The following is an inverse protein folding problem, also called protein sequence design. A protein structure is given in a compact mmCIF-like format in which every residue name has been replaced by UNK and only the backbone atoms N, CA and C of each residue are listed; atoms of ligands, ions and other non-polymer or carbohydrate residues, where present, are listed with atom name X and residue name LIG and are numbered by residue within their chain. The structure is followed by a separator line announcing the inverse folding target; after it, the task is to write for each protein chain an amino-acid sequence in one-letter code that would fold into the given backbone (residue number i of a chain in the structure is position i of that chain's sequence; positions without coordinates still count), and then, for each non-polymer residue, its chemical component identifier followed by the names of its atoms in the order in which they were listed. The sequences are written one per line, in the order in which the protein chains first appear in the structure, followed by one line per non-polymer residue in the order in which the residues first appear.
data_IF_560426778682
#
_entry.id   IF_560426778682
#
_cell.length_a   1.000
_cell.length_b   1.000
_cell.length_c   1.000
_cell.angle_alpha   90.00
_cell.angle_beta   90.00
_cell.angle_gamma   90.00
#
_symmetry.space_group_name_H-M   'P 1'
#
loop_
_entity.id
_entity.type
_entity.pdbx_description
1 polymer ?
#
# COMPACT_ATOMS: atom_id res chain seq x y z
N UNK A 1 1.47 23.85 -19.81
CA UNK A 1 0.87 25.28 -18.76
C UNK A 1 0.85 24.97 -17.14
N UNK A 2 1.42 25.87 -16.54
CA UNK A 2 1.17 26.00 -14.82
C UNK A 2 0.02 27.07 -14.95
N UNK A 3 -0.80 26.48 -13.90
CA UNK A 3 -2.20 27.07 -13.57
C UNK A 3 -2.23 27.69 -12.27
N UNK A 4 -1.70 28.97 -11.49
CA UNK A 4 -2.25 29.31 -10.37
C UNK A 4 -3.57 29.97 -10.16
N UNK A 5 -3.79 29.41 -8.84
CA UNK A 5 -5.42 29.61 -8.03
C UNK A 5 -5.53 29.64 -6.58
N UNK A 6 -5.16 31.17 -6.38
CA UNK A 6 -5.19 31.36 -5.07
C UNK A 6 -6.81 31.33 -4.12
N UNK A 7 -7.47 30.58 -4.95
CA UNK A 7 -8.80 30.55 -4.42
C UNK A 7 -8.62 30.23 -2.67
N UNK A 8 -9.56 30.60 -1.73
CA UNK A 8 -10.00 30.05 -0.23
C UNK A 8 -10.27 28.20 -0.81
N UNK A 9 -9.88 27.90 0.32
CA UNK A 9 -10.39 26.34 0.22
C UNK A 9 -11.95 26.30 0.21
N UNK A 10 -12.26 25.67 -0.82
CA UNK A 10 -14.01 25.35 -1.09
C UNK A 10 -13.63 23.83 -1.99
N UNK A 11 -15.06 23.54 -2.08
CA UNK A 11 -15.33 22.13 -2.33
C UNK A 11 -14.72 22.29 -3.82
N UNK A 12 -15.06 23.28 -4.49
CA UNK A 12 -14.39 22.92 -5.98
C UNK A 12 -13.01 22.94 -6.16
N UNK A 13 -12.07 23.41 -5.39
CA UNK A 13 -10.58 23.32 -5.32
C UNK A 13 -10.35 21.86 -5.24
N UNK A 14 -10.75 20.67 -4.51
CA UNK A 14 -11.24 19.40 -4.12
C UNK A 14 -11.10 19.10 -5.72
N UNK A 15 -12.19 19.22 -6.48
CA UNK A 15 -12.09 18.49 -7.35
C UNK A 15 -10.77 18.01 -8.55
N UNK A 16 -11.16 16.73 -9.18
CA UNK A 16 -9.89 16.01 -9.45
C UNK A 16 -9.22 16.94 -10.59
N UNK A 17 -10.08 17.70 -11.61
CA UNK A 17 -9.68 18.87 -12.57
C UNK A 17 -8.65 19.63 -11.86
N UNK A 18 -8.97 20.09 -10.55
CA UNK A 18 -7.81 20.91 -9.88
C UNK A 18 -6.93 20.81 -9.38
N UNK A 19 -7.03 19.89 -8.10
CA UNK A 19 -6.75 18.89 -7.35
C UNK A 19 -5.84 18.31 -8.15
N UNK A 20 -4.77 18.70 -8.95
CA UNK A 20 -3.85 17.76 -9.37
C UNK A 20 -2.60 18.71 -9.89
N UNK A 21 -1.38 17.62 -10.26
CA UNK A 21 -0.26 18.08 -10.94
C UNK A 21 -0.43 19.25 -12.25
N UNK A 22 0.80 20.39 -11.88
CA UNK A 22 0.19 21.21 -12.84
C UNK A 22 -0.66 22.75 -12.56
N UNK A 23 -1.24 22.15 -11.60
CA UNK A 23 -2.10 23.77 -11.15
C UNK A 23 -1.34 24.01 -9.60
N UNK A 24 -1.33 25.02 -9.16
CA UNK A 24 -1.00 25.55 -7.94
C UNK A 24 -2.05 26.41 -7.07
N UNK A 25 -2.47 25.43 -6.31
CA UNK A 25 -3.68 25.88 -5.81
C UNK A 25 -3.54 26.33 -4.21
N UNK A 26 -4.19 27.00 -3.65
CA UNK A 26 -3.84 27.74 -2.32
C UNK A 26 -4.59 26.26 -1.57
N UNK A 27 -5.67 25.46 -2.13
CA UNK A 27 -5.64 24.56 -1.34
C UNK A 27 -4.90 23.92 -1.18
N UNK A 28 -4.14 23.01 -2.20
CA UNK A 28 -3.43 22.41 -2.51
C UNK A 28 -1.51 22.68 -1.39
N UNK A 29 -1.33 23.99 -1.42
CA UNK A 29 -0.66 24.10 -0.53
C UNK A 29 -0.39 24.19 0.29
N UNK A 30 -1.89 24.52 1.28
CA UNK A 30 -2.18 24.28 2.19
C UNK A 30 -2.81 22.81 3.02
N UNK A 31 -3.62 22.64 2.27
CA UNK A 31 -4.31 21.19 2.54
C UNK A 31 -3.66 19.47 2.77
N UNK A 32 -2.91 20.09 1.06
CA UNK A 32 -1.82 18.90 1.09
C UNK A 32 -0.80 18.61 2.10
N UNK A 33 0.00 19.81 1.81
CA UNK A 33 1.39 19.91 2.63
C UNK A 33 0.86 19.82 4.68
N UNK A 34 0.12 20.64 4.96
CA UNK A 34 -0.91 19.88 6.31
C UNK A 34 -0.98 18.33 6.70
N UNK A 35 -1.55 18.09 5.74
CA UNK A 35 -2.37 16.50 5.78
C UNK A 35 -1.02 15.54 5.73
N UNK A 36 -0.01 16.22 5.27
CA UNK A 36 1.46 15.08 4.81
C UNK A 36 1.95 15.16 6.17
N UNK A 37 2.01 16.78 6.98
CA UNK A 37 2.87 16.83 8.33
C UNK A 37 1.98 16.12 9.39
N UNK A 38 0.29 16.41 9.36
CA UNK A 38 -0.09 15.72 10.49
C UNK A 38 -0.09 14.04 10.01
N UNK A 39 -0.21 13.69 9.38
CA UNK A 39 -0.19 12.11 9.37
C UNK A 39 1.40 11.27 9.65
N UNK A 40 2.15 12.50 9.30
CA UNK A 40 3.55 11.84 9.83
C UNK A 40 3.89 12.29 10.95
N UNK A 41 3.33 13.44 12.09
CA UNK A 41 2.91 12.96 13.66
C UNK A 41 2.38 11.98 14.31
N UNK A 42 1.30 11.76 13.47
CA UNK A 42 0.22 10.56 13.91
C UNK A 42 1.38 9.38 14.26
N UNK A 43 2.22 9.05 13.09
CA UNK A 43 2.83 8.03 12.71
C UNK A 43 3.62 8.11 14.22
N UNK A 44 4.32 9.30 14.38
CA UNK A 44 5.70 9.51 15.28
C UNK A 44 5.36 9.26 16.76
N UNK A 45 3.83 10.08 17.01
CA UNK A 45 3.49 9.73 18.13
C UNK A 45 2.68 8.02 18.55
N UNK A 46 2.48 7.35 17.71
CA UNK A 46 1.70 6.71 17.76
C UNK A 46 2.78 5.69 18.05
N UNK A 47 4.26 5.35 17.21
CA UNK A 47 5.32 4.90 17.09
C UNK A 47 6.23 4.73 18.51
N UNK A 48 6.09 6.16 18.77
CA UNK A 48 6.55 6.04 20.15
C UNK A 48 5.95 5.54 21.37
N UNK A 49 4.79 5.92 21.45
CA UNK A 49 3.69 5.57 22.31
C UNK A 49 3.55 3.97 22.49
N UNK A 50 3.69 3.36 21.39
CA UNK A 50 3.26 1.92 21.46
C UNK A 50 4.70 0.83 21.28
N UNK A 51 5.51 1.49 20.95
CA UNK A 51 7.17 1.12 21.02
C UNK A 51 7.40 0.33 19.21
N UNK A 52 5.89 0.84 18.44
CA UNK A 52 6.44 0.13 17.14
C UNK A 52 7.07 0.60 16.37
N UNK A 53 8.25 0.58 16.25
CA UNK A 53 9.82 1.13 15.07
C UNK A 53 9.42 1.34 13.77
N UNK A 54 9.35 2.15 12.98
CA UNK A 54 9.13 2.86 12.11
C UNK A 54 10.14 3.04 10.93
N UNK A 55 10.41 3.27 9.63
CA UNK A 55 11.30 3.79 8.92
C UNK A 55 10.78 5.10 8.72
N UNK A 56 11.29 6.45 9.22
CA UNK A 56 10.17 7.38 8.64
C UNK A 56 10.35 8.17 7.46
N UNK A 57 11.69 8.21 6.81
CA UNK A 57 11.29 8.68 5.71
C UNK A 57 10.63 8.39 4.25
N UNK A 58 10.89 7.10 4.31
CA UNK A 58 9.62 6.66 3.61
C UNK A 58 8.07 6.67 4.01
N UNK A 59 7.93 6.40 5.12
CA UNK A 59 6.38 7.14 5.68
C UNK A 59 5.72 8.41 5.31
N UNK A 60 7.25 9.40 5.28
CA UNK A 60 7.03 10.69 5.23
C UNK A 60 6.78 10.99 3.61
N UNK A 61 7.25 10.64 2.76
CA UNK A 61 6.28 10.29 1.34
C UNK A 61 5.68 10.05 0.95
N UNK A 62 4.81 8.96 1.92
CA UNK A 62 4.23 8.18 1.64
C UNK A 62 2.63 9.17 2.20
N UNK A 63 2.54 9.30 3.32
CA UNK A 63 2.07 11.03 4.04
C UNK A 63 1.90 12.21 2.77
N UNK A 64 2.68 12.18 2.23
CA UNK A 64 2.64 13.50 1.08
C UNK A 64 1.86 13.08 -0.12
N UNK A 65 2.24 11.60 -0.58
CA UNK A 65 1.68 11.30 -1.36
C UNK A 65 -0.04 10.99 -1.47
N UNK A 66 -0.34 10.73 0.07
CA UNK A 66 -1.65 10.11 0.57
C UNK A 66 -2.88 11.79 0.94
N UNK A 67 -1.90 12.96 0.96
CA UNK A 67 -2.16 14.18 1.19
C UNK A 67 -2.30 14.81 0.06
N UNK A 68 -1.90 14.97 -0.80
CA UNK A 68 -1.34 16.16 -1.65
C UNK A 68 -1.52 15.47 -3.60
N UNK A 69 -1.53 14.12 -3.23
CA UNK A 69 -1.63 12.91 -4.62
C UNK A 69 -2.78 12.12 -4.60
N UNK A 70 -4.26 12.73 -3.84
CA UNK A 70 -5.10 11.70 -3.18
C UNK A 70 -5.85 10.53 -4.53
N UNK A 71 -5.40 11.18 -5.73
CA UNK A 71 -6.21 10.98 -7.24
C UNK A 71 -5.48 9.83 -7.62
N UNK A 72 -4.45 9.77 -7.12
CA UNK A 72 -2.99 8.43 -7.83
C UNK A 72 -3.97 6.99 -7.55
N UNK A 73 -3.08 6.26 -8.32
CA UNK A 73 -3.68 4.84 -7.84
C UNK A 73 -2.03 4.11 -6.88
N UNK A 74 -1.15 4.92 -6.96
CA UNK A 74 -0.57 4.42 -5.58
C UNK A 74 -0.92 5.18 -4.32
N UNK A 75 -1.76 6.29 -4.10
CA UNK A 75 -2.14 6.38 -2.84
C UNK A 75 -2.86 5.67 -2.02
N UNK A 76 -3.72 4.45 -2.52
CA UNK A 76 -4.87 3.97 -2.14
C UNK A 76 -4.61 2.41 -1.19
N UNK A 77 -5.05 2.38 -0.35
CA UNK A 77 -4.95 1.48 0.87
C UNK A 77 -4.13 0.42 0.25
N UNK A 78 -4.43 -0.65 -0.77
CA UNK A 78 -4.00 -1.92 -1.21
C UNK A 78 -1.93 -1.73 -1.82
N UNK A 79 -1.77 -0.04 -2.72
CA UNK A 79 -0.50 -0.04 -2.96
C UNK A 79 0.26 0.44 -1.37
N UNK A 80 -0.23 0.77 -0.92
CA UNK A 80 0.51 1.62 0.09
C UNK A 80 0.92 0.66 1.28
N UNK A 81 0.02 0.18 1.60
CA UNK A 81 0.04 -1.25 2.16
C UNK A 81 1.18 -2.51 1.83
N UNK A 82 0.53 -2.34 0.55
CA UNK A 82 1.49 -4.02 0.08
C UNK A 82 2.90 -3.61 -0.34
N UNK A 83 2.60 -2.58 -0.65
CA UNK A 83 3.88 -2.05 -1.35
C UNK A 83 4.83 -1.91 -0.44
N UNK A 84 5.14 -1.29 1.15
CA UNK A 84 6.00 -1.49 2.06
C UNK A 84 6.52 -2.39 2.86
N UNK A 85 4.85 -3.69 2.72
CA UNK A 85 5.63 -4.92 2.89
C UNK A 85 6.56 -5.50 2.00
N UNK A 86 6.07 -5.76 0.98
CA UNK A 86 6.89 -6.30 -0.23
C UNK A 86 8.13 -5.97 -0.33
N UNK A 87 8.21 -4.75 -0.17
CA UNK A 87 9.39 -3.59 -0.50
C UNK A 87 10.14 -4.21 0.56
N UNK A 88 9.99 -4.44 2.03
CA UNK A 88 10.65 -4.37 3.14
C UNK A 88 11.19 -6.26 3.17
N UNK A 89 10.23 -6.89 2.47
CA UNK A 89 11.11 -7.93 2.11
C UNK A 89 11.89 -8.01 1.14
N UNK A 90 11.82 -7.44 0.22
CA UNK A 90 13.28 -7.27 -0.44
C UNK A 90 14.34 -6.55 -0.42
N UNK A 91 14.21 -5.21 0.80
CA UNK A 91 15.45 -4.71 1.22
C UNK A 91 16.05 -5.77 2.47
N UNK A 92 15.28 -6.58 3.18
CA UNK A 92 16.07 -7.76 3.73
C UNK A 92 16.90 -8.95 2.87
N UNK A 93 16.60 -9.51 2.26
CA UNK A 93 16.45 -10.37 0.79
C UNK A 93 18.08 -9.22 0.35
N UNK A 94 18.19 -8.09 0.13
CA UNK A 94 19.29 -7.70 -0.33
C UNK A 94 20.40 -6.88 0.30
N UNK A 95 20.13 -6.97 1.82
CA UNK A 95 20.60 -6.97 2.99
C UNK A 95 21.51 -7.91 3.36
N UNK A 96 20.66 -9.07 3.07
CA UNK A 96 21.48 -10.87 3.66
C UNK A 96 22.07 -11.02 2.01
N UNK A 97 22.31 -10.16 0.79
CA UNK A 97 23.04 -10.58 0.05
C UNK A 97 24.12 -9.86 -0.12
N UNK A 98 24.42 -8.40 0.38
CA UNK A 98 25.27 -7.87 0.83
C UNK A 98 26.04 -7.86 1.47
N UNK A 99 25.40 -8.73 2.62
CA UNK A 99 26.76 -9.20 3.58
C UNK A 99 27.34 -10.65 3.32
N UNK A 100 26.66 -11.38 2.38
CA UNK A 100 27.44 -12.67 1.71
C UNK A 100 27.93 -12.12 0.54
N UNK A 101 28.59 -10.97 -0.32
CA UNK A 101 29.33 -10.46 -0.66
C UNK A 101 30.56 -9.72 -0.59
N UNK A 102 30.24 -9.28 1.03
CA UNK A 102 31.29 -8.80 1.74
C UNK A 102 32.80 -9.54 1.54
N UNK A 103 32.35 -10.74 1.79
CA UNK A 103 34.16 -11.38 1.34
C UNK A 103 34.73 -11.90 -0.16
N UNK A 104 33.61 -11.39 -0.94
CA UNK A 104 34.16 -11.47 -2.46
C UNK A 104 34.14 -10.48 -3.36
N UNK A 105 33.98 -8.94 -2.47
CA UNK A 105 33.61 -7.94 -3.14
C UNK A 105 34.40 -6.62 -2.63
N UNK A 106 35.05 -5.36 -2.76
CA UNK A 106 35.28 -4.45 -1.61
C UNK A 106 34.10 -3.83 -1.36
N UNK A 107 34.19 -3.33 -0.28
CA UNK A 107 32.72 -2.89 0.95
C UNK A 107 31.85 -2.10 -0.12
N UNK A 108 32.46 -1.26 -0.83
CA UNK A 108 31.73 -0.34 -1.85
C UNK A 108 31.39 -0.90 -2.83
N UNK A 109 31.70 -1.89 -3.46
CA UNK A 109 30.52 -2.42 -4.74
C UNK A 109 29.80 -3.14 -3.93
N UNK A 110 29.99 -4.09 -2.55
CA UNK A 110 29.32 -4.91 -2.09
C UNK A 110 27.95 -3.88 -1.78
N UNK A 111 27.63 -3.27 -1.41
CA UNK A 111 27.19 -2.29 -0.81
C UNK A 111 26.42 -1.74 -1.91
N UNK A 112 27.21 -0.93 -3.06
CA UNK A 112 26.08 -0.60 -4.53
C UNK A 112 25.30 -1.94 -4.82
N UNK A 113 26.04 -3.15 -5.07
CA UNK A 113 25.41 -4.52 -5.49
C UNK A 113 24.29 -4.60 -4.86
N UNK A 114 24.06 -4.41 -3.30
CA UNK A 114 23.19 -4.84 -2.59
C UNK A 114 22.13 -3.50 -2.68
N UNK A 115 22.43 -2.48 -3.25
CA UNK A 115 21.28 -1.40 -3.54
C UNK A 115 20.82 -1.41 -4.44
N UNK A 116 21.26 -1.77 -5.45
CA UNK A 116 20.55 -1.75 -7.03
C UNK A 116 19.73 -3.03 -6.81
N UNK A 117 19.92 -4.60 -6.01
CA UNK A 117 19.38 -5.40 -6.00
C UNK A 117 18.51 -5.14 -5.00
N UNK A 118 18.23 -4.39 -4.24
CA UNK A 118 17.07 -3.80 -3.14
C UNK A 118 15.54 -3.40 -3.94
N UNK A 119 16.32 -2.66 -4.50
CA UNK A 119 15.31 -1.88 -5.29
C UNK A 119 15.04 -2.23 -6.38
N UNK A 120 15.62 -3.23 -7.62
CA UNK A 120 15.06 -3.78 -8.28
C UNK A 120 13.98 -4.90 -7.71
N UNK A 121 14.63 -6.07 -6.75
CA UNK A 121 13.27 -6.97 -6.43
C UNK A 121 12.22 -6.50 -5.84
N UNK A 122 12.47 -4.74 -5.05
CA UNK A 122 11.12 -4.00 -4.67
C UNK A 122 10.06 -3.76 -5.72
N UNK A 123 10.50 -3.50 -7.22
CA UNK A 123 9.90 -3.00 -8.25
C UNK A 123 9.63 -4.22 -8.46
N UNK A 124 10.17 -5.60 -9.36
CA UNK A 124 9.69 -6.30 -8.94
C UNK A 124 8.51 -7.47 -7.78
N UNK A 125 8.78 -7.12 -6.54
CA UNK A 125 7.49 -7.33 -6.12
C UNK A 125 6.27 -6.43 -5.65
N UNK A 126 6.55 -5.23 -6.33
CA UNK A 126 5.62 -4.37 -6.21
C UNK A 126 4.60 -5.00 -7.50
N UNK A 127 5.01 -4.40 -8.87
CA UNK A 127 4.71 -5.51 -9.86
C UNK A 127 3.71 -6.60 -9.96
N UNK A 128 4.45 -7.53 -8.75
CA UNK A 128 3.90 -8.69 -9.31
C UNK A 128 2.63 -8.92 -8.12
N UNK A 129 2.59 -7.64 -7.15
CA UNK A 129 1.37 -8.03 -5.60
C UNK A 129 0.52 -6.16 -6.30
N UNK A 130 1.19 -6.34 -7.65
CA UNK A 130 0.09 -4.98 -8.30
C UNK A 130 0.12 -3.42 -6.77
N UNK A 131 0.97 -3.54 -5.99
CA UNK A 131 0.88 -2.76 -5.25
C UNK A 131 2.52 -1.26 -5.51
N UNK A 132 2.63 -0.67 -6.70
CA UNK A 132 3.34 0.09 -7.41
C UNK A 132 3.20 0.99 -5.95
N UNK A 133 4.02 1.55 -5.50
CA UNK A 133 4.23 2.30 -4.32
C UNK A 133 5.46 2.95 -4.19
N UNK A 134 6.28 4.01 -4.58
CA UNK A 134 7.44 4.22 -4.87
C UNK A 134 7.63 4.75 -3.49
N UNK A 135 7.81 5.39 -2.72
CA UNK A 135 7.91 5.54 -1.12
C UNK A 135 8.43 4.27 -0.66
N UNK A 136 7.94 2.81 -1.08
CA UNK A 136 7.99 1.51 -0.49
C UNK A 136 9.41 1.44 -1.49
N UNK A 137 9.69 1.56 -2.19
CA UNK A 137 11.45 1.50 -2.99
C UNK A 137 12.36 2.08 -1.96
N UNK A 138 12.06 3.17 -0.95
CA UNK A 138 12.90 3.12 -0.19
C UNK A 138 13.08 2.52 1.37
N UNK A 139 12.03 2.08 1.23
CA UNK A 139 11.87 1.03 2.54
C UNK A 139 12.45 -0.56 2.10
N UNK A 140 12.98 -0.46 1.02
CA UNK A 140 13.82 -1.87 0.37
C UNK A 140 15.20 -1.40 0.73
N UNK A 141 15.29 -0.21 0.09
CA UNK A 141 16.93 0.32 0.12
C UNK A 141 17.74 0.88 1.44
N UNK A 142 16.99 1.30 2.90
CA UNK A 142 17.29 1.79 4.23
C UNK A 142 17.87 0.19 4.65
N UNK A 143 17.61 -0.76 4.93
CA UNK A 143 17.97 -1.92 5.31
C UNK A 143 19.43 -1.88 5.06
N UNK A 144 19.69 -1.59 3.85
CA UNK A 144 20.95 -1.88 3.61
C UNK A 144 22.34 -0.87 3.94
N UNK A 145 21.78 0.45 3.69
CA UNK A 145 22.31 1.91 4.24
C UNK A 145 22.68 1.89 6.00
N UNK A 146 21.59 1.51 6.82
CA UNK A 146 21.27 2.39 7.90
C UNK A 146 20.80 0.83 8.84
N UNK A 147 21.14 1.18 10.21
CA UNK A 147 20.67 0.10 11.33
C UNK A 147 19.13 0.41 11.24
N UNK A 148 18.75 -0.26 11.65
CA UNK A 148 17.36 -0.57 12.12
C UNK A 148 16.72 -0.32 13.16
N UNK A 149 15.44 -0.19 13.69
CA UNK A 149 15.29 0.49 14.85
C UNK A 149 14.17 -0.85 15.37
N UNK A 150 13.83 -1.60 14.63
CA UNK A 150 13.45 -2.80 15.11
C UNK A 150 14.40 -4.35 14.80
N UNK A 151 14.08 -5.93 14.96
CA UNK A 151 14.27 -6.67 15.13
C UNK A 151 14.48 -6.48 12.88
N UNK A 152 15.13 -7.45 12.69
CA UNK A 152 15.05 -7.01 10.98
C UNK A 152 14.14 -8.02 10.27
N UNK A 153 13.65 -9.12 11.37
CA UNK A 153 12.79 -9.70 10.33
C UNK A 153 11.13 -9.09 10.60
N UNK A 154 11.14 -8.42 11.59
CA UNK A 154 9.78 -7.34 12.03
C UNK A 154 9.70 -6.11 11.51
N UNK A 155 10.57 -6.28 10.09
CA UNK A 155 10.42 -4.53 9.06
C UNK A 155 9.39 -4.90 8.55
N UNK A 156 8.69 -5.71 7.82
CA UNK A 156 7.72 -6.15 7.02
C UNK A 156 6.61 -5.63 7.63
N UNK A 157 6.21 -6.08 9.07
CA UNK A 157 5.37 -5.74 9.56
C UNK A 157 5.16 -4.12 10.28
N UNK A 158 6.05 -3.84 10.75
CA UNK A 158 6.43 -2.44 11.49
C UNK A 158 5.99 -1.41 10.24
N UNK A 159 6.85 -2.05 9.07
CA UNK A 159 6.29 -1.06 7.66
C UNK A 159 4.77 -1.09 7.43
N UNK A 160 4.29 -1.96 7.15
CA UNK A 160 2.55 -2.42 7.08
C UNK A 160 2.21 -1.40 8.27
N UNK A 161 2.15 -1.61 9.44
CA UNK A 161 1.81 -0.78 10.63
C UNK A 161 1.63 0.39 10.12
N UNK A 162 3.03 1.08 10.08
CA UNK A 162 2.87 2.71 9.68
C UNK A 162 2.12 2.67 8.36
N UNK A 163 2.16 1.91 7.63
CA UNK A 163 1.56 2.27 6.28
C UNK A 163 -0.08 2.55 6.55
N UNK A 164 -0.65 1.60 7.22
CA UNK A 164 -1.75 1.16 7.75
C UNK A 164 -2.06 3.01 8.48
N UNK A 165 -1.36 3.30 9.61
CA UNK A 165 -1.69 4.31 10.13
C UNK A 165 -1.37 5.79 8.83
N UNK A 166 -0.74 5.34 8.28
CA UNK A 166 -1.24 6.83 7.13
C UNK A 166 -1.99 6.35 6.30
N UNK A 167 -2.72 5.46 5.97
CA UNK A 167 -3.97 5.36 5.42
C UNK A 167 -4.99 6.08 6.30
N UNK A 168 -5.15 5.29 6.97
CA UNK A 168 -6.33 5.70 8.32
C UNK A 168 -6.06 7.68 8.50
N UNK A 169 -4.91 7.97 8.70
CA UNK A 169 -4.64 9.29 8.83
C UNK A 169 -5.04 10.30 7.60
N UNK A 170 -4.97 9.51 6.58
CA UNK A 170 -5.64 9.99 4.83
C UNK A 170 -7.07 10.21 4.94
N UNK A 171 -7.43 9.05 5.55
CA UNK A 171 -8.87 8.19 5.46
C UNK A 171 -9.99 10.10 6.41
N UNK A 172 -9.12 9.86 7.47
CA UNK A 172 -9.80 11.03 8.06
C UNK A 172 -9.95 12.11 7.83
N UNK A 173 -8.22 12.52 7.05
CA UNK A 173 -7.99 13.81 6.99
C UNK A 173 -8.59 14.39 5.47
N UNK A 174 -8.74 13.41 4.43
CA UNK A 174 -9.08 13.41 3.09
C UNK A 174 -10.85 13.83 3.29
N UNK A 175 -11.44 13.02 4.03
CA UNK A 175 -12.65 12.86 3.95
C UNK A 175 -13.43 13.76 4.59
N UNK A 176 -12.59 14.57 4.75
CA UNK A 176 -13.67 16.18 4.69
C UNK A 176 -14.14 16.95 3.68
N UNK A 177 -13.27 16.76 3.05
CA UNK A 177 -13.58 17.13 1.42
C UNK A 177 -13.95 16.26 0.63
N UNK A 178 -13.26 15.08 0.63
CA UNK A 178 -13.78 14.23 -0.37
C UNK A 178 -13.41 12.59 -0.25
N UNK A 179 -13.91 11.84 -0.81
CA UNK A 179 -13.98 10.39 -0.11
C UNK A 179 -12.90 9.75 -0.63
N UNK A 180 -12.13 9.12 0.38
CA UNK A 180 -11.01 8.49 -0.18
C UNK A 180 -11.04 6.91 0.61
N UNK A 181 -10.90 6.25 -0.09
CA UNK A 181 -9.91 6.08 -1.44
C UNK A 181 -10.79 6.98 -2.39
N UNK A 182 -10.15 7.71 -3.54
CA UNK A 182 -11.13 8.47 -4.65
C UNK A 182 -11.63 7.11 -5.91
N UNK A 183 -12.71 7.36 -5.72
CA UNK A 183 -13.56 6.62 -6.88
C UNK A 183 -11.82 6.76 -8.34
N UNK A 184 -11.85 5.40 -8.76
CA UNK A 184 -11.23 4.55 -10.28
C UNK A 184 -11.87 5.31 -11.24
N UNK A 185 -13.50 5.23 -11.66
CA UNK A 185 -13.86 5.33 -12.69
C UNK A 185 -15.46 5.11 -12.22
N UNK A 186 -16.69 5.77 -12.62
CA UNK A 186 -17.80 5.20 -12.49
C UNK A 186 -18.59 4.19 -12.28
N UNK A 187 -17.77 2.73 -12.23
CA UNK A 187 -18.16 1.34 -12.10
C UNK A 187 -17.20 1.19 -11.14
N UNK A 188 -16.64 1.85 -10.57
CA UNK A 188 -15.37 1.44 -8.97
C UNK A 188 -16.27 0.54 -7.78
N UNK A 189 -16.04 -0.84 -7.70
CA UNK A 189 -17.28 -0.84 -6.85
C UNK A 189 -16.81 -0.58 -5.66
N UNK A 190 -18.07 -0.55 -4.50
CA UNK A 190 -17.48 0.12 -3.05
C UNK A 190 -17.84 -1.42 -2.39
N UNK A 191 -17.45 -1.07 -1.20
CA UNK A 191 -17.64 -1.87 0.31
C UNK A 191 -17.68 -1.11 1.24
N UNK A 192 -18.54 -0.89 2.08
CA UNK A 192 -18.44 -0.44 3.44
C UNK A 192 -18.29 1.20 3.35
N UNK A 193 -18.86 1.72 1.80
CA UNK A 193 -18.39 2.98 1.85
C UNK A 193 -17.44 3.39 1.28
N UNK A 194 -16.11 2.33 1.01
CA UNK A 194 -14.68 2.85 0.70
C UNK A 194 -14.80 1.67 -1.33
N UNK A 195 -14.06 3.00 -1.75
CA UNK A 195 -14.03 2.76 -3.17
C UNK A 195 -13.31 2.01 -3.84
N UNK A 196 -13.47 0.57 -3.39
CA UNK A 196 -13.01 -1.08 -2.93
C UNK A 196 -13.50 -1.83 -2.78
N UNK A 197 -12.98 -3.12 -3.40
CA UNK A 197 -13.94 -4.32 -3.83
C UNK A 197 -14.03 -4.79 -2.33
N UNK A 198 -14.82 -6.02 -2.15
CA UNK A 198 -14.94 -6.84 -0.65
C UNK A 198 -13.89 -7.21 -0.31
N UNK A 199 -13.20 -8.21 -1.48
CA UNK A 199 -11.84 -9.13 -0.51
C UNK A 199 -10.76 -7.79 -0.17
N UNK A 200 -10.34 -6.47 -0.94
CA UNK A 200 -9.50 -5.57 0.08
C UNK A 200 -10.20 -4.87 1.14
N UNK A 201 -11.28 -4.87 0.60
CA UNK A 201 -12.31 -4.28 2.29
C UNK A 201 -11.76 -4.90 3.27
N UNK A 202 -11.84 -6.26 3.04
CA UNK A 202 -11.76 -7.47 4.13
C UNK A 202 -10.68 -7.28 4.88
N UNK A 203 -9.26 -7.70 3.46
CA UNK A 203 -7.80 -7.26 3.74
C UNK A 203 -7.44 -5.92 4.40
N UNK A 204 -8.09 -5.27 3.92
CA UNK A 204 -7.81 -3.92 4.87
C UNK A 204 -8.39 -3.68 6.44
N UNK A 205 -9.53 -4.30 6.49
CA UNK A 205 -10.24 -4.12 8.30
C UNK A 205 -9.11 -5.12 9.05
N UNK A 206 -9.01 -5.92 7.78
CA UNK A 206 -7.69 -7.29 8.78
C UNK A 206 -6.60 -6.47 9.47
N UNK A 207 -6.01 -5.65 7.88
CA UNK A 207 -4.92 -4.98 8.77
C UNK A 207 -5.16 -3.61 9.38
N UNK A 208 -5.92 -2.85 9.68
CA UNK A 208 -6.47 -1.90 10.17
C UNK A 208 -6.86 -2.73 11.86
N UNK A 209 -7.09 -3.82 12.05
CA UNK A 209 -7.35 -5.00 13.44
C UNK A 209 -6.13 -5.00 14.03
N UNK A 210 -5.01 -5.74 13.07
CA UNK A 210 -3.71 -5.91 13.44
C UNK A 210 -3.02 -4.83 13.90
N UNK A 211 -3.02 -3.58 13.24
CA UNK A 211 -1.97 -2.76 13.67
C UNK A 211 -2.85 -1.82 15.22
N UNK A 212 -4.31 -1.90 14.95
CA UNK A 212 -4.71 -1.64 16.35
C UNK A 212 -4.13 -2.39 17.94
N UNK A 213 -4.20 -4.01 17.36
CA UNK A 213 -3.62 -4.63 18.38
C UNK A 213 -2.27 -4.75 19.00
N UNK A 214 -1.34 -4.18 17.70
CA UNK A 214 0.06 -3.76 17.95
C UNK A 214 0.14 -2.74 18.45
N UNK A 215 -0.62 -1.50 18.36
CA UNK A 215 -0.85 -0.26 18.83
C UNK A 215 -0.61 -0.70 20.58
N UNK A 216 -1.64 -1.38 21.12
CA UNK A 216 -2.14 -1.64 22.04
C UNK A 216 -0.68 -2.58 22.80
N UNK A 217 0.25 -2.71 22.65
CA UNK A 217 1.96 -3.66 23.03
C UNK A 217 1.68 -2.94 25.01
N UNK A 218 1.45 -1.42 25.25
CA UNK A 218 1.85 -1.19 26.81
C UNK A 218 0.58 -2.18 27.18
N UNK A 219 -0.20 -2.45 27.19
CA UNK A 219 -1.21 -3.42 27.83
C UNK A 219 -0.94 -4.66 27.77
N UNK A 220 -0.19 -5.26 27.27
CA UNK A 220 0.65 -6.59 26.92
C UNK A 220 1.24 -6.97 25.88
N UNK A 221 2.07 -8.14 25.96
CA UNK A 221 2.79 -8.61 24.48
C UNK A 221 2.04 -9.50 23.80
N UNK A 222 1.38 -10.14 24.54
CA UNK A 222 0.37 -11.14 23.81
C UNK A 222 -0.47 -10.54 22.74
N UNK A 223 -1.01 -9.05 23.32
CA UNK A 223 -1.79 -8.18 21.84
C UNK A 223 -0.83 -8.09 20.94
N UNK A 224 -0.01 -7.79 21.48
CA UNK A 224 1.31 -7.41 19.95
C UNK A 224 1.79 -8.15 19.18
N UNK A 225 1.49 -9.80 19.56
CA UNK A 225 1.82 -10.69 18.65
C UNK A 225 0.53 -11.33 18.00
N UNK A 226 -0.81 -11.40 18.77
CA UNK A 226 -1.60 -11.46 17.82
C UNK A 226 -1.64 -10.49 16.81
N UNK A 227 -1.21 -9.03 16.65
CA UNK A 227 -2.03 -8.00 16.13
C UNK A 227 -0.70 -8.35 14.89
N UNK A 228 0.28 -8.95 15.23
CA UNK A 228 1.23 -8.86 14.18
C UNK A 228 0.98 -10.21 13.42
N UNK A 229 0.21 -11.19 13.80
CA UNK A 229 -0.92 -12.64 12.88
C UNK A 229 -1.68 -11.68 12.03
N UNK A 230 -2.42 -11.02 12.50
CA UNK A 230 -3.74 -10.65 12.01
C UNK A 230 -3.17 -9.55 11.10
N UNK A 231 -2.12 -8.78 11.44
CA UNK A 231 -1.37 -7.38 9.98
C UNK A 231 -1.02 -8.55 9.12
N UNK A 232 -0.59 -9.90 9.41
CA UNK A 232 0.05 -10.47 8.49
C UNK A 232 -0.74 -11.21 7.59
N UNK A 233 -1.73 -11.56 7.81
CA UNK A 233 -2.90 -12.03 7.05
C UNK A 233 -3.55 -11.36 6.59
N UNK A 234 -3.54 -9.91 6.84
CA UNK A 234 -4.47 -8.84 6.14
C UNK A 234 -3.64 -8.79 4.95
N UNK A 235 -2.04 -8.15 5.36
CA UNK A 235 -1.17 -8.02 4.22
C UNK A 235 -0.75 -8.88 3.21
N UNK A 236 -0.94 -10.35 3.67
CA UNK A 236 -1.03 -11.19 2.73
C UNK A 236 -2.12 -11.52 2.11
N UNK A 237 -3.40 -10.66 2.30
CA UNK A 237 -4.75 -11.16 1.53
C UNK A 237 -4.62 -10.30 0.08
N UNK A 238 -3.49 -8.54 0.63
CA UNK A 238 -3.41 -7.62 -0.25
C UNK A 238 -2.59 -8.15 -1.11
N UNK A 239 -1.74 -8.99 -0.75
CA UNK A 239 -0.33 -9.46 -2.13
C UNK A 239 -0.79 -9.96 -2.79
N UNK A 240 -1.90 -11.07 -2.39
CA UNK A 240 -2.46 -12.18 -3.17
C UNK A 240 -3.43 -11.78 -3.92
N UNK A 241 -4.06 -10.64 -3.81
CA UNK A 241 -5.19 -10.26 -4.18
C UNK A 241 -5.43 -10.36 -5.25
N UNK A 242 -4.41 -9.87 -6.31
CA UNK A 242 -4.41 -9.78 -7.93
C UNK A 242 -4.55 -11.55 -8.58
N UNK A 243 -3.23 -12.04 -8.07
CA UNK A 243 -3.14 -13.53 -8.63
C UNK A 243 -4.75 -14.27 -8.33
N UNK A 244 -5.20 -13.82 -6.77
CA UNK A 244 -6.35 -14.84 -6.56
C UNK A 244 -8.00 -14.22 -7.75
N UNK A 245 -7.90 -13.05 -8.04
CA UNK A 245 -9.05 -12.21 -8.99
C UNK A 245 -8.70 -12.95 -9.99
N UNK A 246 -7.36 -13.37 -10.54
CA UNK A 246 -7.34 -13.47 -11.73
C UNK A 246 -7.56 -14.75 -12.10
N UNK A 247 -6.96 -16.04 -10.91
CA UNK A 247 -7.94 -17.02 -11.04
C UNK A 247 -9.24 -17.48 -11.14
N UNK A 248 -9.96 -16.82 -9.80
CA UNK A 248 -11.23 -16.58 -10.11
C UNK A 248 -11.86 -16.27 -11.32
N UNK A 249 -11.32 -14.97 -12.52
CA UNK A 249 -12.11 -14.94 -13.34
C UNK A 249 -11.53 -15.95 -14.39
N UNK A 250 -10.59 -16.58 -14.66
CA UNK A 250 -10.33 -17.30 -15.49
C UNK A 250 -11.07 -18.94 -15.30
N UNK A 251 -11.40 -19.44 -14.05
CA UNK A 251 -12.74 -20.33 -13.59
C UNK A 251 -13.93 -19.96 -14.38
N UNK A 252 -14.51 -19.11 -13.79
CA UNK A 252 -15.59 -18.51 -14.48
C UNK A 252 -15.66 -18.25 -15.64
N UNK A 253 -14.69 -17.69 -16.61
CA UNK A 253 -15.38 -17.80 -18.00
C UNK A 253 -14.70 -19.98 -18.59
N UNK A 254 -13.98 -20.27 -17.83
CA UNK A 254 -13.95 -21.65 -18.30
C UNK A 254 -15.63 -22.55 -17.91
N UNK A 255 -15.95 -22.05 -17.14
CA UNK A 255 -17.07 -22.58 -17.11
C UNK A 255 -18.39 -21.94 -17.84
N UNK A 256 -18.23 -20.48 -18.61
CA UNK A 256 -19.09 -20.14 -19.36
C UNK A 256 -18.66 -20.74 -20.59
N UNK A 257 -17.40 -21.26 -21.32
CA UNK A 257 -17.23 -21.86 -22.29
C UNK A 257 -17.85 -23.21 -22.38
N UNK A 258 -17.74 -24.26 -21.27
CA UNK A 258 -18.08 -25.52 -21.28
C UNK A 258 -20.02 -25.36 -21.66
N UNK A 259 -20.28 -24.26 -20.83
CA UNK A 259 -21.91 -24.71 -21.04
C UNK A 259 -22.28 -24.03 -22.60
N UNK A 260 -21.68 -23.22 -23.21
CA UNK A 260 -21.95 -22.98 -24.79
C UNK A 260 -21.88 -23.90 -25.32
N UNK A 261 -20.85 -25.21 -25.16
CA UNK A 261 -20.34 -25.91 -26.25
C UNK A 261 -21.01 -27.20 -25.99
N UNK A 262 -21.96 -27.11 -24.15
CA UNK A 262 -22.66 -28.52 -24.44
C UNK A 262 -23.74 -27.94 -24.92
N UNK A 263 -24.33 -26.80 -24.73
CA UNK A 263 -25.70 -26.81 -25.64
C UNK A 263 -25.97 -26.97 -27.26
N UNK A 264 -24.48 -26.55 -27.42
CA UNK A 264 -24.71 -26.86 -29.70
C UNK A 264 -24.51 -28.27 -29.54
N UNK A 265 -23.91 -28.73 -29.45
CA UNK A 265 -24.18 -30.39 -29.55
C UNK A 265 -25.21 -31.15 -28.48
N UNK A 266 -26.27 -30.08 -28.13
CA UNK A 266 -27.64 -30.87 -27.37
C UNK A 266 -28.35 -30.31 -28.53
N UNK A 267 -28.47 -29.50 -29.50
CA UNK A 267 -29.09 -29.22 -30.77
C UNK A 267 -29.18 -29.74 -31.56
N UNK A 268 -28.16 -30.40 -31.81
CA UNK A 268 -27.76 -31.72 -33.46
C UNK A 268 -28.65 -32.80 -32.91
N UNK A 269 -28.78 -33.32 -31.54
CA UNK A 269 -29.32 -34.62 -31.46
C UNK A 269 -30.65 -34.65 -31.38
N UNK A 270 -31.26 -33.11 -31.47
CA UNK A 270 -33.05 -32.78 -30.92
C UNK A 270 -33.45 -33.12 -33.07
N UNK A 271 -32.94 -32.92 -33.48
CA UNK A 271 -33.89 -32.52 -35.08
C UNK A 271 -33.32 -33.86 -36.39
N UNK A 272 -32.81 -35.25 -35.02
CA UNK A 272 -32.94 -36.17 -36.10
C UNK A 272 -34.00 -36.96 -35.39
N UNK A 273 -35.44 -36.71 -35.06
CA UNK A 273 -36.46 -37.83 -34.52
C UNK A 273 -37.37 -36.98 -35.32
#
# INVERSE_FOLDING_TARGET
MVQLRLNSPCKREFERDVYRPGVISLTRLTWGSLGGGVALAAIALLSTGSGVGVLYPPLAATCFINAACVYLRVARPRPVIAGHLVSSVAGLLAMSAGGALHGALPHWAAQAVALGLAVALAALFMQLADADHPPAAATAAIPVLLPLPMPPLLLPLHMAWGAVVAVLAAMTWNGVWFAYPAPEGENCPKCLGLHQDRTETGAFLACVLGAALMALRPLGNGLYEAGLGVLGLGGLAFVLHPVLTALSNARAGARTNGQTSGQTSGQTSAEQR
#
